data_IF_707572596076
#
_entry.id   IF_707572596076
#
_cell.length_a   1.000
_cell.length_b   1.000
_cell.length_c   1.000
_cell.angle_alpha   90.00
_cell.angle_beta   90.00
_cell.angle_gamma   90.00
#
_symmetry.space_group_name_H-M   'P 1'
#
loop_
_entity.id
_entity.type
_entity.pdbx_description
1 polymer ?
#
# COMPACT_ATOMS: atom_id res chain seq x y z
N UNK A 1 22.52 -3.75 -16.60
CA UNK A 1 23.45 -5.10 -16.37
C UNK A 1 22.84 -6.02 -15.84
N UNK A 2 21.29 -6.32 -15.75
CA UNK A 2 20.80 -7.55 -15.40
C UNK A 2 20.68 -7.73 -16.82
N UNK A 3 20.52 -8.63 -16.94
CA UNK A 3 19.60 -9.62 -18.39
C UNK A 3 18.66 -10.11 -18.58
N UNK A 4 18.29 -10.61 -19.64
CA UNK A 4 16.41 -11.43 -19.02
C UNK A 4 16.73 -12.72 -18.53
N UNK A 5 16.35 -13.51 -17.94
CA UNK A 5 16.14 -14.95 -17.32
C UNK A 5 15.72 -15.89 -18.87
N UNK A 6 15.31 -16.40 -17.97
CA UNK A 6 15.26 -17.98 -19.37
C UNK A 6 13.19 -17.81 -19.34
N UNK A 7 12.94 -17.27 -18.26
CA UNK A 7 11.38 -16.86 -18.89
C UNK A 7 10.96 -15.41 -19.83
N UNK A 8 12.72 -14.46 -19.93
CA UNK A 8 12.58 -12.94 -20.87
C UNK A 8 12.44 -12.42 -20.04
N UNK A 9 12.45 -12.60 -19.02
CA UNK A 9 11.83 -11.61 -17.73
C UNK A 9 13.11 -10.76 -17.16
N UNK A 10 13.12 -9.56 -16.53
CA UNK A 10 14.33 -8.69 -15.77
C UNK A 10 14.17 -9.16 -15.03
N UNK A 11 14.54 -10.23 -13.87
CA UNK A 11 14.06 -10.65 -12.59
C UNK A 11 14.75 -9.92 -11.39
N UNK A 12 13.97 -9.03 -10.57
CA UNK A 12 14.24 -8.46 -9.51
C UNK A 12 15.71 -9.24 -8.42
N UNK A 13 15.32 -10.81 -8.65
CA UNK A 13 16.52 -11.30 -7.73
C UNK A 13 17.43 -11.27 -7.81
N UNK A 14 17.90 -11.05 -9.38
CA UNK A 14 19.43 -10.87 -9.75
C UNK A 14 19.82 -9.60 -9.02
N UNK A 15 18.77 -8.43 -9.63
CA UNK A 15 19.23 -7.09 -9.25
C UNK A 15 19.86 -6.81 -7.97
N UNK A 16 18.72 -7.51 -6.76
CA UNK A 16 19.08 -8.07 -5.30
C UNK A 16 20.45 -8.82 -5.16
N UNK A 17 20.40 -9.91 -5.77
CA UNK A 17 21.84 -10.21 -5.69
C UNK A 17 23.63 -9.84 -5.87
N UNK A 18 23.16 -8.69 -7.02
CA UNK A 18 23.95 -7.69 -7.57
C UNK A 18 24.47 -6.93 -6.43
N UNK A 19 23.28 -5.93 -5.61
CA UNK A 19 23.45 -5.06 -4.26
C UNK A 19 24.08 -6.13 -2.88
N UNK A 20 23.66 -7.45 -3.08
CA UNK A 20 24.39 -8.39 -2.47
C UNK A 20 25.59 -8.46 -2.22
N UNK A 21 25.67 -8.80 -3.47
CA UNK A 21 27.46 -9.01 -4.00
C UNK A 21 28.56 -7.98 -3.01
N UNK A 22 28.00 -6.68 -3.49
CA UNK A 22 28.50 -5.39 -3.00
C UNK A 22 28.37 -5.11 -1.64
N UNK A 23 27.65 -5.61 -0.86
CA UNK A 23 27.32 -5.23 0.56
C UNK A 23 26.44 -3.59 0.52
N UNK A 24 25.57 -3.76 -0.02
CA UNK A 24 25.09 -2.51 -0.48
C UNK A 24 23.38 -3.13 -0.35
N UNK A 25 23.44 -4.02 0.07
CA UNK A 25 21.54 -4.40 0.20
C UNK A 25 20.90 -4.28 1.60
N UNK A 26 19.96 -3.72 2.21
CA UNK A 26 19.46 -3.66 3.34
C UNK A 26 18.44 -4.39 3.33
N UNK A 27 18.39 -5.55 4.49
CA UNK A 27 17.04 -6.39 4.64
C UNK A 27 16.01 -5.56 5.89
N UNK A 28 15.16 -5.70 5.13
CA UNK A 28 13.63 -5.78 6.25
C UNK A 28 12.88 -6.84 6.72
N UNK A 29 12.76 -7.23 7.92
CA UNK A 29 12.30 -8.65 8.39
C UNK A 29 10.28 -8.07 8.50
N UNK A 30 10.27 -8.68 7.41
CA UNK A 30 8.15 -8.23 7.97
C UNK A 30 8.03 -9.20 9.42
N UNK A 31 7.44 -8.78 10.28
CA UNK A 31 6.65 -9.52 11.63
C UNK A 31 5.45 -10.50 11.02
N UNK A 32 4.61 -10.94 12.10
CA UNK A 32 3.53 -11.92 11.90
C UNK A 32 1.69 -11.28 11.30
N UNK A 33 2.39 -9.69 11.78
CA UNK A 33 0.96 -8.36 11.04
C UNK A 33 1.29 -8.38 9.66
N UNK A 34 2.40 -9.03 8.66
CA UNK A 34 2.32 -8.32 7.40
C UNK A 34 1.72 -9.72 6.50
N UNK A 35 1.21 -9.42 5.56
CA UNK A 35 0.80 -9.98 4.62
C UNK A 35 1.09 -10.19 3.03
N UNK A 36 2.28 -10.70 2.39
CA UNK A 36 2.59 -10.53 1.03
C UNK A 36 1.85 -11.09 0.51
N UNK A 37 1.10 -10.45 -0.55
CA UNK A 37 0.03 -11.09 -1.59
C UNK A 37 1.13 -10.58 -2.81
N UNK A 38 0.87 -12.08 -3.96
CA UNK A 38 1.50 -11.81 -5.33
C UNK A 38 0.23 -11.59 -6.26
N UNK A 39 0.07 -10.95 -6.98
CA UNK A 39 -0.82 -10.67 -7.83
C UNK A 39 -0.91 -10.28 -9.67
N UNK A 40 0.44 -11.58 -9.53
CA UNK A 40 1.25 -12.03 -10.79
C UNK A 40 -0.41 -12.69 -11.44
N UNK A 41 -1.65 -13.24 -11.03
CA UNK A 41 -2.51 -14.26 -11.90
C UNK A 41 -3.92 -13.45 -11.64
N UNK A 42 -4.75 -13.79 -12.50
CA UNK A 42 -6.26 -13.58 -11.88
C UNK A 42 -6.92 -14.24 -10.66
N UNK A 43 -6.39 -15.50 -10.36
CA UNK A 43 -6.90 -15.65 -9.37
C UNK A 43 -6.18 -14.95 -8.27
N UNK A 44 -4.96 -14.90 -7.97
CA UNK A 44 -4.01 -14.36 -6.80
C UNK A 44 -4.59 -12.62 -6.85
N UNK A 45 -4.98 -12.02 -7.95
CA UNK A 45 -5.63 -10.92 -7.72
C UNK A 45 -6.76 -10.94 -7.49
N UNK A 46 -7.58 -11.79 -7.55
CA UNK A 46 -8.92 -11.85 -6.75
C UNK A 46 -8.90 -12.03 -5.03
N UNK A 47 -8.19 -12.87 -4.59
CA UNK A 47 -7.51 -13.52 -3.50
C UNK A 47 -7.18 -12.43 -2.96
N UNK A 48 -6.38 -11.48 -3.15
CA UNK A 48 -5.72 -10.44 -3.20
C UNK A 48 -6.82 -9.28 -2.07
N UNK A 49 -7.54 -8.79 -3.24
CA UNK A 49 -8.98 -7.70 -3.58
C UNK A 49 -9.83 -8.61 -2.11
N UNK A 50 -9.69 -10.11 -1.98
CA UNK A 50 -11.02 -10.63 -1.23
C UNK A 50 -10.55 -10.07 0.55
N UNK A 51 -9.20 -10.31 0.50
CA UNK A 51 -8.45 -10.38 1.59
C UNK A 51 -8.55 -8.69 1.92
N UNK A 52 -7.94 -8.25 0.76
CA UNK A 52 -8.24 -6.36 1.66
C UNK A 52 -9.46 -5.66 1.72
N UNK A 53 -10.53 -6.53 0.85
CA UNK A 53 -11.93 -6.27 1.56
C UNK A 53 -12.63 -6.81 2.81
N UNK A 54 -12.07 -7.79 3.37
CA UNK A 54 -12.40 -8.06 4.83
C UNK A 54 -11.56 -7.63 5.57
N UNK A 55 -10.05 -7.21 5.34
CA UNK A 55 -9.89 -6.29 6.62
C UNK A 55 -10.11 -5.05 6.93
N UNK A 56 -10.29 -4.12 5.39
CA UNK A 56 -11.07 -3.21 5.36
C UNK A 56 -12.78 -3.10 6.48
N UNK A 57 -12.88 -4.02 5.94
CA UNK A 57 -14.64 -4.09 6.74
C UNK A 57 -14.62 -4.85 8.11
N UNK A 58 -13.85 -5.29 8.17
CA UNK A 58 -13.72 -6.05 9.99
C UNK A 58 -13.23 -4.62 10.76
N UNK A 59 -12.71 -4.04 10.50
CA UNK A 59 -11.46 -3.22 10.92
C UNK A 59 -12.14 -1.99 11.04
N UNK A 60 -12.79 -1.41 9.72
CA UNK A 60 -13.52 -0.39 9.69
C UNK A 60 -11.95 0.84 9.01
N UNK A 61 -10.72 0.41 8.58
CA UNK A 61 -10.06 1.20 8.42
C UNK A 61 -10.28 0.91 6.78
N UNK A 62 -8.99 1.99 6.37
CA UNK A 62 -8.37 1.38 4.68
C UNK A 62 -7.14 1.39 4.52
N UNK A 63 -6.61 0.15 4.11
CA UNK A 63 -5.55 -0.23 3.63
C UNK A 63 -4.95 1.32 2.81
N UNK A 64 -3.48 1.06 2.99
CA UNK A 64 -2.88 2.29 2.20
C UNK A 64 -3.49 3.23 1.63
N UNK A 65 -4.63 4.20 2.42
CA UNK A 65 -4.98 5.14 1.73
C UNK A 65 -3.95 6.33 1.84
N UNK A 66 -3.03 7.17 0.88
CA UNK A 66 -1.85 7.80 0.90
C UNK A 66 -2.31 9.24 1.41
N UNK A 67 -3.76 9.50 1.11
CA UNK A 67 -3.60 11.29 1.42
C UNK A 67 -3.97 11.13 3.05
N UNK A 68 -4.57 10.03 3.75
CA UNK A 68 -4.51 9.70 5.26
C UNK A 68 -2.80 9.90 5.65
N UNK A 69 -2.37 8.67 5.18
CA UNK A 69 -0.63 8.68 5.39
C UNK A 69 -0.31 10.09 5.31
N UNK A 70 -0.37 10.68 4.36
CA UNK A 70 0.51 12.12 4.04
C UNK A 70 -0.07 13.07 5.34
N UNK A 71 -1.32 13.21 5.74
CA UNK A 71 -1.63 13.97 6.42
C UNK A 71 -1.36 13.59 7.90
N UNK A 72 -1.49 12.16 8.41
CA UNK A 72 -1.02 11.89 9.62
C UNK A 72 0.55 12.06 9.60
N UNK A 73 2.01 11.88 8.55
CA UNK A 73 3.29 12.28 8.66
C UNK A 73 3.15 14.22 8.44
N UNK A 74 2.09 14.73 8.55
CA UNK A 74 2.25 15.90 8.17
C UNK A 74 2.59 16.65 6.42
N UNK A 75 2.46 15.96 6.04
CA UNK A 75 2.74 16.13 4.85
C UNK A 75 1.86 17.13 4.22
N UNK A 76 0.64 16.92 4.27
CA UNK A 76 -0.36 17.57 3.86
C UNK A 76 -1.20 18.37 5.11
N UNK A 77 -1.70 19.43 4.51
CA UNK A 77 -2.54 20.25 6.12
C UNK A 77 -4.17 19.46 5.80
N UNK A 78 -4.98 19.96 6.79
CA UNK A 78 -6.64 19.47 6.87
C UNK A 78 -7.03 20.20 5.85
N UNK A 79 -7.15 21.05 5.38
CA UNK A 79 -7.22 22.11 3.67
C UNK A 79 -7.61 20.92 2.62
N UNK A 80 -5.87 20.96 2.48
CA UNK A 80 -5.82 19.60 1.29
C UNK A 80 -6.49 18.19 1.17
N UNK A 81 -6.44 17.69 2.81
CA UNK A 81 -7.16 16.79 2.88
C UNK A 81 -8.37 16.87 2.41
N UNK A 82 -9.28 18.01 2.86
CA UNK A 82 -10.69 17.72 2.54
C UNK A 82 -10.64 18.34 1.34
N UNK A 83 -10.29 18.81 0.18
CA UNK A 83 -9.89 19.18 -1.13
C UNK A 83 -10.00 17.89 -1.68
N UNK A 84 -8.96 16.86 -1.15
CA UNK A 84 -8.60 15.82 -1.74
C UNK A 84 -10.08 14.81 -1.65
N UNK A 85 -10.72 14.60 -0.37
CA UNK A 85 -11.81 13.98 0.04
C UNK A 85 -13.15 14.85 -1.06
N UNK A 86 -12.97 16.00 -1.13
CA UNK A 86 -14.08 16.67 -2.11
C UNK A 86 -13.86 15.72 -3.88
N UNK A 87 -12.48 15.52 -4.24
CA UNK A 87 -12.50 14.94 -5.32
C UNK A 87 -13.36 13.42 -5.60
N UNK A 88 -12.73 12.97 -4.33
CA UNK A 88 -13.84 11.37 -4.19
C UNK A 88 -15.26 11.56 -4.05
N UNK A 89 -15.71 12.36 -3.69
CA UNK A 89 -17.43 12.88 -3.90
C UNK A 89 -17.94 12.23 -2.34
N UNK A 90 -19.01 11.67 -2.77
CA UNK A 90 -19.63 10.34 -2.10
C UNK A 90 -19.04 9.67 -2.09
N UNK A 91 -18.36 9.19 -2.77
CA UNK A 91 -16.96 7.48 -2.09
C UNK A 91 -17.15 6.96 -0.79
N UNK A 92 -17.18 5.95 -0.60
CA UNK A 92 -16.53 5.24 0.38
C UNK A 92 -15.20 5.88 1.26
N UNK A 93 -14.16 6.11 -0.28
CA UNK A 93 -12.89 6.70 -0.02
C UNK A 93 -13.29 8.10 0.70
N UNK A 94 -14.11 8.67 0.01
CA UNK A 94 -14.07 10.36 0.20
C UNK A 94 -14.42 10.53 1.53
N UNK A 95 -15.72 9.88 1.84
CA UNK A 95 -16.29 9.68 3.34
C UNK A 95 -14.90 9.49 4.57
N UNK A 96 -14.21 8.51 3.79
CA UNK A 96 -13.36 7.94 4.80
C UNK A 96 -12.41 9.23 5.17
N UNK A 97 -11.45 9.54 4.22
CA UNK A 97 -11.21 11.04 4.18
C UNK A 97 -11.57 11.98 4.95
N UNK A 98 -12.63 12.10 5.15
CA UNK A 98 -13.63 13.21 5.71
C UNK A 98 -13.35 12.59 7.29
N UNK A 99 -13.82 11.36 7.44
CA UNK A 99 -13.58 10.85 8.93
C UNK A 99 -12.29 11.52 9.74
N UNK A 100 -11.32 11.17 8.77
CA UNK A 100 -9.97 11.03 9.40
C UNK A 100 -9.38 12.60 9.57
N UNK A 101 -10.14 13.40 8.49
CA UNK A 101 -9.99 15.33 8.66
C UNK A 101 -10.45 15.58 9.65
N UNK A 102 -11.82 14.79 10.28
CA UNK A 102 -12.96 15.02 11.37
C UNK A 102 -12.22 14.72 13.07
N UNK A 103 -11.22 13.68 12.47
CA UNK A 103 -10.48 12.91 14.11
C UNK A 103 -11.48 11.96 14.48
N UNK A 104 -12.05 11.77 13.36
CA UNK A 104 -13.31 10.45 14.01
C UNK A 104 -12.65 8.85 14.18
N UNK A 105 -11.70 8.68 13.37
CA UNK A 105 -10.43 7.76 13.26
C UNK A 105 -10.23 7.81 14.74
N UNK A 106 -10.22 6.76 15.43
CA UNK A 106 -9.36 6.61 16.81
C UNK A 106 -8.13 5.34 16.17
N UNK A 107 -7.03 5.35 16.29
CA UNK A 107 -6.26 4.08 15.72
C UNK A 107 -5.07 3.53 17.24
#
# INVERSE_FOLDING_TARGET
QVKPSARGELEITTLNDMYLKKDELDVQLLGRGFAWLDTGTMESLVDAADFVRMVEKRQGIKISAPEEIAFKYGWIDRETLLESASRYGKSPYGQHLKNVADGKLRY
#
